data_IF_666668259956
#
_entry.id   IF_666668259956
#
_cell.length_a   1.000
_cell.length_b   1.000
_cell.length_c   1.000
_cell.angle_alpha   90.00
_cell.angle_beta   90.00
_cell.angle_gamma   90.00
#
_symmetry.space_group_name_H-M   'P 1'
#
loop_
_entity.id
_entity.type
_entity.pdbx_description
1 polymer ?
#
# COMPACT_ATOMS: atom_id res chain seq x y z
N UNK A 1 -0.11 -29.67 1.58
CA UNK A 1 1.50 -28.82 1.60
C UNK A 1 0.63 -27.85 0.32
N UNK A 2 0.14 -26.85 1.14
CA UNK A 2 -0.14 -25.54 0.36
C UNK A 2 0.70 -24.53 0.45
N UNK A 3 2.14 -24.64 -0.19
CA UNK A 3 3.05 -23.52 -0.42
C UNK A 3 2.07 -22.48 -1.89
N UNK A 4 1.99 -21.33 -1.41
CA UNK A 4 1.62 -20.51 -2.21
C UNK A 4 2.46 -19.99 -2.86
N UNK A 5 2.02 -20.10 -4.47
CA UNK A 5 3.85 -20.01 -5.26
C UNK A 5 4.16 -18.38 -5.16
N UNK A 6 3.85 -17.53 -4.23
CA UNK A 6 3.88 -16.23 -4.23
C UNK A 6 4.90 -15.50 -2.73
N UNK A 7 5.16 -16.93 -2.01
CA UNK A 7 5.60 -16.34 -0.65
C UNK A 7 7.67 -16.87 -1.05
N UNK A 8 8.22 -16.22 -1.69
CA UNK A 8 9.80 -16.45 -2.53
C UNK A 8 10.20 -15.32 -1.51
N UNK A 9 11.56 -15.89 -0.74
CA UNK A 9 12.53 -15.39 -0.05
C UNK A 9 13.80 -15.41 -1.22
N UNK A 10 14.15 -13.58 -1.46
CA UNK A 10 14.75 -13.71 -2.31
C UNK A 10 15.98 -12.91 -1.83
N UNK A 11 15.68 -12.27 -0.45
CA UNK A 11 17.16 -11.99 0.18
C UNK A 11 17.51 -12.41 1.27
N UNK A 12 19.07 -12.77 1.27
CA UNK A 12 19.07 -13.24 2.87
C UNK A 12 18.80 -12.01 4.00
N UNK A 13 18.73 -12.55 5.47
CA UNK A 13 18.38 -11.44 6.32
C UNK A 13 19.90 -10.69 6.32
N UNK A 14 21.27 -11.22 5.80
CA UNK A 14 22.45 -10.33 6.04
C UNK A 14 22.74 -9.63 4.59
N UNK A 15 22.09 -9.68 3.36
CA UNK A 15 21.75 -8.78 2.44
C UNK A 15 20.98 -7.66 2.85
N UNK A 16 19.68 -7.98 3.06
CA UNK A 16 19.09 -6.82 3.56
C UNK A 16 19.24 -5.59 4.91
N UNK A 17 20.05 -6.53 5.53
CA UNK A 17 21.05 -5.70 6.60
C UNK A 17 22.03 -4.70 5.88
N UNK A 18 22.65 -5.52 5.05
CA UNK A 18 23.63 -4.21 4.34
C UNK A 18 23.43 -3.40 3.67
N UNK A 19 21.48 -3.65 2.83
CA UNK A 19 21.00 -2.33 2.21
C UNK A 19 20.40 -1.43 3.45
N UNK A 20 20.29 -1.94 4.33
CA UNK A 20 19.23 -1.05 5.77
C UNK A 20 20.91 -0.24 6.28
N UNK A 21 21.68 -0.89 6.21
CA UNK A 21 22.93 -0.26 6.91
C UNK A 21 23.59 0.76 5.79
N UNK A 22 23.64 0.30 4.99
CA UNK A 22 24.21 1.65 3.19
C UNK A 22 22.36 3.12 3.43
N UNK A 23 21.44 2.51 3.36
CA UNK A 23 20.77 3.29 3.35
C UNK A 23 20.69 4.17 4.75
N UNK A 24 20.93 3.92 5.96
CA UNK A 24 20.63 5.06 6.99
C UNK A 24 21.86 5.72 6.48
N UNK A 25 23.26 5.50 6.22
CA UNK A 25 24.73 5.86 6.51
C UNK A 25 24.22 7.11 5.54
N UNK A 26 23.43 6.96 4.34
CA UNK A 26 22.95 8.32 3.52
C UNK A 26 21.56 8.89 3.68
N UNK A 27 20.82 8.95 5.08
CA UNK A 27 19.72 9.30 5.29
C UNK A 27 18.83 8.60 4.25
N UNK A 28 18.47 7.83 3.51
CA UNK A 28 17.78 6.98 2.85
C UNK A 28 16.99 6.05 3.55
N UNK A 29 15.31 6.41 3.29
CA UNK A 29 14.27 5.21 3.83
C UNK A 29 14.02 4.10 2.84
N UNK A 30 14.20 2.83 4.10
CA UNK A 30 14.22 1.97 2.88
C UNK A 30 12.79 0.67 2.62
N UNK A 31 12.60 0.76 1.25
CA UNK A 31 11.00 0.14 1.29
C UNK A 31 11.10 -1.44 0.24
N UNK A 32 10.78 -2.60 0.92
CA UNK A 32 10.81 -3.78 0.15
C UNK A 32 9.62 -4.49 -0.32
N UNK A 33 9.79 -4.88 -1.63
CA UNK A 33 8.49 -6.61 -1.33
C UNK A 33 8.60 -7.31 -0.85
N UNK A 34 7.62 -7.52 0.03
CA UNK A 34 7.13 -8.87 0.99
C UNK A 34 5.70 -8.95 1.25
N UNK A 35 5.32 -10.30 0.57
CA UNK A 35 3.97 -10.61 0.44
C UNK A 35 3.93 -11.14 1.74
N UNK A 36 4.64 -11.79 2.08
CA UNK A 36 4.69 -12.60 3.67
C UNK A 36 5.56 -13.38 4.01
N UNK A 37 5.06 -14.42 4.99
CA UNK A 37 5.90 -15.45 5.59
C UNK A 37 7.45 -15.08 5.97
N UNK A 38 8.28 -15.77 6.23
CA UNK A 38 9.89 -15.24 6.65
C UNK A 38 10.53 -14.34 5.82
N UNK A 39 10.28 -14.10 4.58
CA UNK A 39 11.03 -13.03 3.97
C UNK A 39 10.31 -11.49 5.04
N UNK A 40 9.26 -11.47 5.41
CA UNK A 40 8.31 -10.13 5.77
C UNK A 40 9.14 -10.36 7.11
N UNK A 41 9.31 -11.33 8.08
CA UNK A 41 9.94 -11.21 9.54
C UNK A 41 11.53 -10.55 9.30
N UNK A 42 12.08 -11.23 8.16
CA UNK A 42 13.48 -10.74 7.57
C UNK A 42 13.92 -9.59 7.43
N UNK A 43 12.87 -8.89 6.75
CA UNK A 43 12.52 -7.43 6.74
C UNK A 43 12.43 -6.73 7.96
N UNK A 44 11.16 -7.09 9.12
CA UNK A 44 11.84 -6.24 9.99
C UNK A 44 12.80 -6.59 11.09
N UNK A 45 13.58 -7.56 11.18
CA UNK A 45 14.64 -7.96 11.76
C UNK A 45 15.70 -7.54 11.38
N UNK A 46 15.68 -6.82 9.80
CA UNK A 46 16.90 -6.15 9.03
C UNK A 46 16.81 -4.47 9.18
N UNK A 47 15.57 -4.49 9.88
CA UNK A 47 15.20 -3.02 9.90
C UNK A 47 14.31 -2.23 8.96
N UNK A 48 13.70 -2.87 8.11
CA UNK A 48 13.18 -1.88 6.50
C UNK A 48 12.30 -0.90 7.07
N UNK A 49 12.37 0.11 6.67
CA UNK A 49 11.23 1.25 7.08
C UNK A 49 9.47 1.09 6.47
N UNK A 50 9.74 0.65 5.43
CA UNK A 50 7.99 0.37 4.62
C UNK A 50 8.13 -0.90 4.03
N UNK A 51 7.08 -2.14 3.72
CA UNK A 51 6.69 -3.20 3.85
C UNK A 51 5.93 -3.03 2.59
N UNK A 52 6.24 -3.12 1.37
CA UNK A 52 5.25 -3.64 0.28
C UNK A 52 4.32 -4.22 -0.25
N UNK A 53 2.96 -4.72 -0.40
CA UNK A 53 1.69 -5.47 -0.44
C UNK A 53 1.76 -6.22 0.77
N UNK A 54 2.18 -7.11 1.44
CA UNK A 54 2.05 -7.52 2.66
C UNK A 54 0.80 -8.20 2.37
N UNK A 55 0.42 -9.07 1.26
CA UNK A 55 -0.36 -9.59 0.88
C UNK A 55 -1.54 -11.36 1.75
N UNK A 56 0.20 -11.65 2.74
CA UNK A 56 -0.03 -12.88 3.04
C UNK A 56 0.26 -12.82 4.98
N UNK A 57 -0.02 -11.29 5.37
CA UNK A 57 0.68 -10.72 6.92
C UNK A 57 -0.04 -11.83 7.60
N UNK A 58 0.49 -12.56 8.65
CA UNK A 58 -0.37 -12.94 9.70
C UNK A 58 -0.77 -12.08 11.23
N UNK A 59 -1.38 -12.38 12.08
CA UNK A 59 -1.62 -11.68 13.24
C UNK A 59 -0.55 -11.64 13.78
N UNK A 60 0.54 -12.65 14.48
CA UNK A 60 2.01 -11.79 14.59
C UNK A 60 2.73 -10.91 14.23
N UNK A 61 2.53 -10.76 12.99
CA UNK A 61 3.23 -9.96 12.02
C UNK A 61 2.90 -9.02 12.09
N UNK A 62 1.43 -8.68 12.37
CA UNK A 62 0.82 -7.53 12.24
C UNK A 62 1.15 -6.61 13.66
N UNK A 63 1.00 -7.46 14.71
CA UNK A 63 1.02 -6.54 15.87
C UNK A 63 2.71 -6.73 16.18
N UNK A 64 3.65 -7.41 15.01
CA UNK A 64 4.93 -6.76 15.27
C UNK A 64 5.00 -5.33 14.16
N UNK A 65 4.66 -5.60 13.31
CA UNK A 65 4.75 -4.11 12.26
C UNK A 65 4.01 -3.00 13.30
N UNK A 66 3.34 -2.94 13.79
CA UNK A 66 2.74 -2.20 14.61
C UNK A 66 4.01 -1.72 16.09
N UNK A 67 3.91 -2.60 16.55
CA UNK A 67 5.36 -2.61 17.48
C UNK A 67 6.42 -1.78 16.94
N UNK A 68 6.81 -2.27 15.40
CA UNK A 68 8.46 -1.36 15.37
C UNK A 68 7.47 -0.35 14.43
N UNK A 69 6.87 0.44 14.93
CA UNK A 69 6.44 1.36 14.08
C UNK A 69 6.89 1.58 12.32
N UNK A 70 6.24 0.55 11.83
CA UNK A 70 6.75 0.20 10.42
C UNK A 70 5.65 0.63 9.48
N UNK A 71 6.03 1.21 8.36
CA UNK A 71 4.82 1.79 7.30
C UNK A 71 4.47 0.22 6.45
N UNK A 72 3.54 0.60 5.85
CA UNK A 72 2.97 -0.43 4.93
C UNK A 72 2.22 -0.22 3.66
N UNK A 73 2.87 -0.11 2.51
CA UNK A 73 1.63 0.13 1.37
C UNK A 73 1.05 -0.72 1.02
N UNK A 74 -0.44 -0.94 1.04
CA UNK A 74 -1.27 -1.86 -0.20
C UNK A 74 -1.60 -1.52 -0.90
N UNK A 75 -1.50 -2.61 -2.06
CA UNK A 75 -1.60 -2.19 -3.55
C UNK A 75 -2.67 -3.63 -3.76
N UNK A 76 -3.76 -3.44 -3.04
CA UNK A 76 -4.73 -4.57 -3.77
C UNK A 76 -5.36 -5.25 -4.95
N UNK A 77 -5.33 -3.90 -5.98
CA UNK A 77 -5.79 -4.31 -7.65
C UNK A 77 -5.00 -6.03 -7.71
N UNK A 78 -3.59 -5.98 -7.70
CA UNK A 78 -3.03 -7.58 -7.93
C UNK A 78 -3.96 -8.33 -7.80
N UNK A 79 -4.65 -8.62 -6.46
CA UNK A 79 -5.75 -9.65 -6.29
C UNK A 79 -7.26 -9.60 -6.33
N UNK A 80 -7.60 -8.60 -6.02
CA UNK A 80 -8.95 -7.86 -6.28
C UNK A 80 -9.58 -6.82 -7.59
N UNK A 81 -8.51 -7.00 -8.76
CA UNK A 81 -9.02 -6.29 -10.19
C UNK A 81 -9.30 -7.89 -10.89
N UNK A 82 -10.68 -8.12 -10.49
CA UNK A 82 -10.83 -9.06 -11.47
C UNK A 82 -10.42 -9.20 -12.99
N UNK A 83 -10.83 -7.71 -13.59
CA UNK A 83 -10.25 -7.62 -15.51
C UNK A 83 -8.72 -7.97 -15.34
N UNK A 84 -8.06 -8.17 -14.21
CA UNK A 84 -7.18 -8.87 -14.34
C UNK A 84 -6.77 -10.33 -14.46
N UNK A 85 -8.08 -11.10 -13.55
CA UNK A 85 -8.10 -12.48 -13.70
C UNK A 85 -8.47 -12.98 -14.74
N UNK A 86 -8.94 -12.41 -15.81
CA UNK A 86 -9.54 -13.29 -17.23
C UNK A 86 -8.36 -13.09 -18.27
N UNK A 87 -7.17 -12.37 -17.69
CA UNK A 87 -5.85 -12.50 -18.50
C UNK A 87 -5.27 -13.73 -18.17
N UNK A 88 -5.21 -14.71 -17.06
CA UNK A 88 -4.97 -16.18 -16.63
C UNK A 88 -5.89 -17.20 -17.60
N UNK A 89 -4.92 -18.67 -17.26
CA UNK A 89 -5.69 -19.45 -17.88
C UNK A 89 -6.92 -19.98 -16.92
N UNK A 90 -7.60 -20.93 -17.35
CA UNK A 90 -9.06 -21.43 -16.62
C UNK A 90 -8.56 -22.26 -15.49
N UNK A 91 -7.15 -22.63 -15.32
CA UNK A 91 -6.76 -23.65 -14.18
C UNK A 91 -5.82 -22.18 -13.19
N UNK A 92 -5.24 -21.43 -13.74
CA UNK A 92 -4.46 -20.52 -13.03
C UNK A 92 -5.86 -19.21 -12.58
N UNK A 93 -6.40 -19.57 -13.23
CA UNK A 93 -8.02 -18.76 -12.55
C UNK A 93 -8.60 -18.99 -10.85
N UNK A 94 -8.31 -20.34 -10.83
CA UNK A 94 -9.09 -20.72 -9.96
C UNK A 94 -8.28 -20.91 -8.55
N UNK A 95 -6.87 -21.00 -9.03
CA UNK A 95 -5.69 -20.91 -7.72
C UNK A 95 -5.72 -18.90 -7.50
N UNK A 96 -6.39 -18.47 -8.54
CA UNK A 96 -5.95 -16.89 -8.03
C UNK A 96 -7.66 -16.66 -7.37
N UNK A 97 -8.43 -17.23 -7.80
CA UNK A 97 -9.82 -16.98 -7.12
C UNK A 97 -9.91 -17.17 -5.72
N UNK A 98 -8.74 -18.69 -5.36
CA UNK A 98 -8.44 -18.94 -3.86
C UNK A 98 -7.59 -17.83 -3.20
N UNK A 99 -6.66 -17.26 -3.68
CA UNK A 99 -6.06 -16.70 -3.27
C UNK A 99 -6.30 -15.26 -2.92
N UNK A 100 -7.30 -14.76 -3.94
CA UNK A 100 -7.78 -13.40 -3.80
C UNK A 100 -8.84 -14.06 -2.09
N UNK A 101 -9.73 -14.70 -1.62
CA UNK A 101 -10.16 -15.10 -0.43
C UNK A 101 -8.90 -14.81 0.92
N UNK A 102 -8.23 -15.68 0.68
CA UNK A 102 -6.66 -15.24 1.80
C UNK A 102 -6.41 -14.08 1.61
N UNK A 103 -6.00 -13.49 0.83
CA UNK A 103 -5.32 -12.07 0.56
C UNK A 103 -6.05 -11.10 1.04
N UNK A 104 -7.22 -10.89 1.07
CA UNK A 104 -8.60 -10.30 1.66
C UNK A 104 -8.92 -10.41 2.71
N UNK A 105 -8.86 -11.67 3.34
CA UNK A 105 -8.58 -12.27 4.94
C UNK A 105 -7.82 -11.43 5.41
N UNK A 106 -6.01 -11.23 4.81
CA UNK A 106 -5.27 -10.98 5.71
C UNK A 106 -4.91 -9.44 5.85
N UNK A 107 -5.21 -8.62 4.53
CA UNK A 107 -5.27 -7.24 4.45
C UNK A 107 -5.94 -6.67 5.19
N UNK A 108 -7.84 -7.21 5.05
CA UNK A 108 -9.05 -6.71 6.54
C UNK A 108 -8.43 -7.22 7.92
N UNK A 109 -7.67 -8.15 8.28
CA UNK A 109 -6.91 -8.13 9.66
C UNK A 109 -5.95 -7.37 9.92
N UNK A 110 -5.51 -7.05 8.84
CA UNK A 110 -4.22 -5.53 8.69
C UNK A 110 -4.38 -4.38 8.97
N UNK A 111 -5.17 -4.27 8.73
CA UNK A 111 -6.34 -2.86 8.28
C UNK A 111 -6.70 -2.62 10.29
N UNK A 112 -7.91 -4.07 10.15
CA UNK A 112 -8.60 -3.68 11.49
C UNK A 112 -7.47 -3.65 13.13
N UNK A 113 -6.22 -4.72 12.90
CA UNK A 113 -5.22 -4.22 13.51
C UNK A 113 -4.50 -3.47 13.82
N UNK A 114 -5.54 -2.49 12.76
CA UNK A 114 -4.49 -0.35 13.12
C UNK A 114 -3.17 -0.26 12.62
N UNK A 115 -2.31 -0.64 11.28
CA UNK A 115 -1.50 -0.66 10.65
C UNK A 115 -1.44 0.83 10.28
N UNK A 116 -0.21 2.05 10.28
CA UNK A 116 -0.37 2.84 9.35
C UNK A 116 0.22 1.86 7.80
N UNK A 117 -0.75 3.44 6.89
CA UNK A 117 -0.51 2.86 5.21
C UNK A 117 -0.02 3.90 4.52
N UNK A 118 0.60 3.39 3.76
CA UNK A 118 -0.01 4.07 2.41
C UNK A 118 -1.06 3.53 1.46
N UNK A 119 -0.99 3.64 0.34
CA UNK A 119 -1.51 2.67 -0.71
C UNK A 119 -1.09 3.13 -2.06
N UNK A 120 -0.70 2.45 -2.78
CA UNK A 120 0.24 2.61 -3.96
C UNK A 120 -0.70 1.48 -5.25
N UNK A 121 0.04 1.55 -6.60
CA UNK A 121 -0.88 0.94 -7.76
C UNK A 121 0.34 -0.26 -8.46
N UNK A 122 1.66 -0.41 -7.81
CA UNK A 122 1.71 -1.40 -8.32
C UNK A 122 2.19 -1.36 -9.81
N UNK A 123 2.51 -0.24 -10.66
CA UNK A 123 2.69 0.23 -12.09
C UNK A 123 1.27 0.34 -12.74
N UNK A 124 0.09 -0.08 -11.87
CA UNK A 124 -1.11 0.27 -12.21
C UNK A 124 -1.35 1.26 -12.44
N UNK A 125 -0.42 2.64 -13.54
CA UNK A 125 -1.13 3.80 -13.69
C UNK A 125 -2.46 4.22 -13.52
N UNK A 126 -3.13 5.29 -13.15
CA UNK A 126 -4.28 5.36 -13.23
C UNK A 126 -5.35 4.62 -12.51
N UNK A 127 -4.95 3.88 -11.86
CA UNK A 127 -5.41 3.29 -11.07
C UNK A 127 -5.67 3.50 -9.32
N UNK A 128 -5.30 4.69 -8.60
CA UNK A 128 -5.13 4.98 -7.40
C UNK A 128 -6.58 5.30 -6.45
N UNK A 129 -7.24 5.88 -7.64
CA UNK A 129 -9.00 5.47 -6.84
C UNK A 129 -9.34 4.22 -6.94
N UNK A 130 -9.02 3.39 -7.44
CA UNK A 130 -9.63 2.04 -7.21
C UNK A 130 -9.04 1.19 -6.39
N UNK A 131 -7.59 1.53 -6.13
CA UNK A 131 -7.09 1.00 -4.87
C UNK A 131 -7.63 1.52 -3.39
N UNK A 132 -8.21 2.51 -3.55
CA UNK A 132 -8.36 3.56 -2.45
C UNK A 132 -9.73 2.56 -2.21
N UNK A 133 -10.70 2.22 -3.30
CA UNK A 133 -11.96 1.60 -3.05
C UNK A 133 -11.83 0.79 -2.66
N UNK A 134 -10.81 -0.47 -3.28
CA UNK A 134 -10.50 -2.09 -2.62
C UNK A 134 -10.34 -1.77 -1.15
N UNK A 135 -9.11 -0.73 -0.75
CA UNK A 135 -9.24 -0.91 0.86
C UNK A 135 -10.15 -0.59 1.55
N UNK A 136 -10.65 0.58 1.27
CA UNK A 136 -12.06 0.70 1.66
C UNK A 136 -13.08 -0.63 2.06
N UNK A 137 -13.23 -0.86 0.94
CA UNK A 137 -14.25 -2.36 0.84
C UNK A 137 -13.55 -3.45 1.84
N UNK A 138 -12.12 -3.06 2.03
CA UNK A 138 -11.48 -4.57 2.93
C UNK A 138 -11.77 -3.57 4.39
N UNK A 139 -12.49 -2.52 4.64
CA UNK A 139 -12.57 -2.45 6.12
C UNK A 139 -11.82 -0.67 6.68
N UNK A 140 -11.32 -0.36 5.40
CA UNK A 140 -10.72 0.90 6.33
C UNK A 140 -11.78 1.98 6.11
N UNK A 141 -11.34 2.80 6.95
CA UNK A 141 -12.51 3.92 7.05
C UNK A 141 -11.83 5.10 5.94
N UNK A 142 -12.86 5.37 5.09
CA UNK A 142 -12.82 6.66 4.05
C UNK A 142 -11.59 7.68 4.70
N UNK A 143 -11.73 8.48 5.70
CA UNK A 143 -10.35 9.12 6.27
C UNK A 143 -9.23 8.65 6.34
N UNK A 144 -8.92 7.71 6.61
CA UNK A 144 -7.65 6.47 6.72
C UNK A 144 -7.28 6.19 5.04
N UNK A 145 -8.26 5.91 4.56
CA UNK A 145 -7.47 5.86 3.08
C UNK A 145 -7.25 7.22 2.46
N UNK A 146 -8.11 8.34 2.58
CA UNK A 146 -7.43 9.39 1.97
C UNK A 146 -6.32 10.26 2.46
N UNK A 147 -5.96 9.56 3.84
CA UNK A 147 -4.45 9.89 4.00
C UNK A 147 -3.41 9.11 4.01
N UNK A 148 -3.89 7.52 4.04
CA UNK A 148 -3.06 6.66 2.78
C UNK A 148 -2.31 6.90 1.10
N UNK A 149 -3.74 7.82 0.55
CA UNK A 149 -3.21 8.39 -0.73
C UNK A 149 -2.61 9.88 -0.47
N UNK A 150 -2.35 10.50 0.49
CA UNK A 150 -2.14 12.02 -0.05
C UNK A 150 -0.99 11.63 1.57
N UNK A 151 -1.54 12.12 2.72
CA UNK A 151 -0.33 12.85 4.23
C UNK A 151 0.54 11.13 4.15
N UNK A 152 0.42 10.03 4.19
CA UNK A 152 0.76 9.25 4.91
C UNK A 152 1.77 8.56 3.56
N UNK A 153 1.17 8.77 2.58
CA UNK A 153 2.60 8.29 0.93
C UNK A 153 2.99 9.11 0.89
N UNK A 154 2.76 10.77 1.14
CA UNK A 154 3.88 11.66 1.25
C UNK A 154 5.36 11.75 2.53
N UNK A 155 4.53 11.15 3.58
CA UNK A 155 5.93 10.77 4.83
C UNK A 155 6.80 9.39 4.75
N UNK A 156 5.94 8.54 3.76
CA UNK A 156 6.69 7.52 3.27
C UNK A 156 7.69 8.18 2.35
N UNK A 157 7.79 8.88 1.38
CA UNK A 157 8.14 8.95 0.21
C UNK A 157 9.19 10.36 0.86
N UNK A 158 9.55 10.74 2.17
CA UNK A 158 9.69 12.13 2.63
C UNK A 158 9.14 12.86 2.60
N UNK A 159 8.11 13.21 1.66
CA UNK A 159 7.86 14.65 0.72
C UNK A 159 6.79 15.20 1.92
N UNK A 160 6.09 14.79 3.12
CA UNK A 160 5.26 15.39 3.81
C UNK A 160 5.29 16.66 4.08
N UNK A 161 6.59 17.70 4.46
CA UNK A 161 7.18 18.75 4.36
C UNK A 161 6.85 19.71 3.34
N UNK A 162 6.51 19.12 2.11
CA UNK A 162 6.13 19.87 0.75
C UNK A 162 4.64 20.04 0.18
N UNK A 163 4.12 18.63 0.82
CA UNK A 163 2.73 18.35 0.18
C UNK A 163 1.90 17.08 0.66
N UNK A 164 1.21 16.52 0.55
CA UNK A 164 0.04 15.78 0.90
C UNK A 164 -0.80 16.42 2.11
N UNK A 165 -0.59 16.87 2.07
CA UNK A 165 -1.53 17.76 3.00
C UNK A 165 -2.12 19.73 2.79
N UNK A 166 -3.11 20.00 2.76
CA UNK A 166 -3.20 21.60 2.28
C UNK A 166 -2.91 21.97 3.73
N UNK A 167 -2.09 22.98 3.73
CA UNK A 167 -0.93 23.88 4.55
C UNK A 167 -0.48 24.86 3.82
N UNK A 168 -0.50 25.74 4.39
CA UNK A 168 0.43 26.86 4.08
C UNK A 168 2.01 26.73 4.42
N UNK A 169 2.35 27.18 3.32
CA UNK A 169 3.90 26.80 2.67
C UNK A 169 4.40 25.41 1.86
N UNK A 170 2.84 24.86 1.44
CA UNK A 170 3.28 23.77 0.43
C UNK A 170 2.73 23.89 -0.92
N UNK A 171 3.18 23.16 -1.59
CA UNK A 171 2.72 23.10 -3.00
C UNK A 171 1.21 22.85 -3.33
N UNK A 172 0.60 24.24 -3.92
CA UNK A 172 -0.68 24.00 -4.40
C UNK A 172 -1.73 22.84 -5.08
N UNK A 173 -1.06 21.73 -5.05
CA UNK A 173 -1.61 21.03 -5.37
C UNK A 173 -2.73 20.35 -5.21
N UNK A 174 -4.12 20.12 -5.99
CA UNK A 174 -5.22 19.87 -6.11
C UNK A 174 -5.80 18.76 -6.84
N UNK A 175 -6.74 17.39 -6.31
CA UNK A 175 -7.99 17.16 -7.15
C UNK A 175 -8.96 17.58 -6.25
N UNK A 176 -9.71 18.36 -7.47
CA UNK A 176 -11.10 18.47 -7.36
C UNK A 176 -12.23 17.37 -7.63
N UNK A 177 -13.28 16.98 -6.68
CA UNK A 177 -14.12 15.96 -6.60
C UNK A 177 -15.25 16.51 -7.05
N UNK A 178 -16.39 15.45 -7.22
CA UNK A 178 -17.80 15.44 -7.68
C UNK A 178 -17.86 14.58 -6.40
N UNK A 179 -18.44 15.20 -5.18
CA UNK A 179 -18.65 14.62 -4.54
C UNK A 179 -17.99 14.60 -2.68
N UNK A 180 -18.31 14.06 -1.95
CA UNK A 180 -17.61 14.03 -0.44
C UNK A 180 -16.74 12.74 -0.60
N UNK A 181 -15.31 12.24 -0.65
CA UNK A 181 -15.05 11.07 -1.18
C UNK A 181 -15.12 10.10 1.05
N UNK A 182 -15.11 11.16 2.05
CA UNK A 182 -15.12 11.08 3.44
C UNK A 182 -16.82 9.74 3.48
N UNK A 183 -17.52 10.72 2.80
CA UNK A 183 -18.92 9.84 2.95
C UNK A 183 -19.09 8.77 1.81
N UNK A 184 -18.27 8.99 0.37
CA UNK A 184 -18.32 7.83 -0.52
C UNK A 184 -17.00 8.20 -0.90
N UNK A 185 -16.51 7.06 -1.07
CA UNK A 185 -14.89 6.44 -1.18
C UNK A 185 -14.97 6.53 -2.97
N UNK A 186 -15.92 6.10 -3.63
CA UNK A 186 -16.27 6.15 -5.55
C UNK A 186 -15.67 7.89 -6.16
N UNK A 187 -16.70 8.70 -4.73
CA UNK A 187 -16.04 10.19 -5.20
C UNK A 187 -14.46 10.39 -5.59
N UNK A 188 -13.29 9.78 -5.21
CA UNK A 188 -12.09 9.94 -6.01
C UNK A 188 -12.12 9.84 -7.68
N UNK A 189 -13.02 8.88 -8.10
CA UNK A 189 -13.20 8.77 -9.76
C UNK A 189 -13.77 9.44 -10.16
N UNK A 190 -14.45 10.76 -9.35
CA UNK A 190 -14.92 11.52 -10.48
C UNK A 190 -14.28 13.14 -10.14
N UNK A 191 -13.04 13.07 -10.83
CA UNK A 191 -12.48 14.26 -10.85
C UNK A 191 -13.08 15.31 -11.95
N UNK A 192 -13.42 16.33 -11.10
CA UNK A 192 -13.64 17.46 -11.99
C UNK A 192 -12.33 18.92 -12.67
N UNK A 193 -11.55 18.78 -11.34
CA UNK A 193 -10.28 19.51 -12.01
C UNK A 193 -8.94 18.88 -11.29
N UNK A 194 -7.80 19.40 -12.00
CA UNK A 194 -6.65 18.86 -11.08
C UNK A 194 -5.59 20.27 -11.62
N UNK A 195 -5.18 21.11 -10.22
CA UNK A 195 -4.74 21.82 -9.81
C UNK A 195 -3.01 21.52 -9.67
N UNK A 196 -1.75 21.95 -10.18
CA UNK A 196 -0.64 21.64 -9.91
C UNK A 196 -0.07 22.81 -9.73
N UNK A 197 0.91 23.31 -8.73
CA UNK A 197 1.87 24.26 -8.49
C UNK A 197 0.52 25.63 -8.61
N UNK A 198 -0.96 25.53 -8.17
CA UNK A 198 -1.50 26.72 -8.64
C UNK A 198 -2.37 26.69 -9.92
N UNK A 199 -1.68 25.62 -10.64
CA UNK A 199 -2.12 26.17 -12.02
C UNK A 199 -3.31 25.24 -12.66
N UNK A 200 -4.14 25.41 -13.13
CA UNK A 200 -5.32 24.39 -13.25
C UNK A 200 -4.59 23.50 -14.84
N UNK A 201 -4.37 22.31 -14.74
CA UNK A 201 -4.17 21.25 -15.62
C UNK A 201 -5.07 20.10 -16.40
N UNK A 202 -6.26 19.97 -16.01
CA UNK A 202 -7.54 19.42 -16.26
C UNK A 202 -8.73 19.94 -15.66
#
# INVERSE_FOLDING_TARGET
INATPFIYHFLTLEELRAVVEEAKSVNITTACHCSGGQGLDDCLTAGIDCLEHVYYITQPQVERVKKEDRWVVYTPSYALNDQLLFKFSPHDREGSLREKEIICKCLSGAIEGGLKFGIGTDGLHQGLAQEACYISGLGAKNRDVLAGITINAARICGADKSTGSIAEGKAADFAVLEGNPLDDIEALKKVTSVIQDGTIIF
#
